data_IF_436041111043
#
_entry.id   IF_436041111043
#
_cell.length_a   1.000
_cell.length_b   1.000
_cell.length_c   1.000
_cell.angle_alpha   90.00
_cell.angle_beta   90.00
_cell.angle_gamma   90.00
#
_symmetry.space_group_name_H-M   'P 1'
#
loop_
_entity.id
_entity.type
_entity.pdbx_description
1 polymer ?
#
# COMPACT_ATOMS: atom_id res chain seq x y z
N UNK A 1 11.61 7.85 8.24
CA UNK A 1 9.49 7.82 8.22
C UNK A 1 9.38 9.84 7.66
N UNK A 2 8.90 9.80 6.46
CA UNK A 2 8.94 11.30 6.34
C UNK A 2 7.94 11.50 6.98
N UNK A 3 7.82 12.37 7.52
CA UNK A 3 6.33 13.18 8.67
C UNK A 3 4.95 13.29 7.48
N UNK A 4 5.35 13.50 6.03
CA UNK A 4 4.12 13.55 5.47
C UNK A 4 2.98 12.63 5.51
N UNK A 5 3.22 11.57 5.26
CA UNK A 5 2.46 10.42 5.26
C UNK A 5 1.63 9.77 7.21
N UNK A 6 2.33 10.86 8.10
CA UNK A 6 1.67 10.91 9.24
C UNK A 6 0.34 11.63 9.23
N UNK A 7 0.56 13.02 8.24
CA UNK A 7 -0.91 14.22 8.60
C UNK A 7 -1.87 13.48 7.23
N UNK A 8 -1.65 12.58 6.41
CA UNK A 8 -3.11 11.83 5.87
C UNK A 8 -3.58 10.72 6.51
N UNK A 9 -2.66 9.47 7.36
CA UNK A 9 -3.04 8.63 7.77
C UNK A 9 -3.51 8.73 9.17
N UNK A 10 -3.72 9.95 9.87
CA UNK A 10 -4.97 10.10 11.12
C UNK A 10 -5.90 10.54 11.08
N UNK A 11 -6.53 11.02 9.53
CA UNK A 11 -8.42 10.50 9.51
C UNK A 11 -9.21 9.71 8.86
N UNK A 12 -9.08 8.75 10.03
CA UNK A 12 -9.78 7.63 10.07
C UNK A 12 -9.08 6.22 10.64
N UNK A 13 -7.84 6.46 11.28
CA UNK A 13 -7.14 5.08 12.49
C UNK A 13 -7.47 5.02 13.48
N UNK A 14 -8.21 3.94 13.69
CA UNK A 14 -8.81 3.26 14.98
C UNK A 14 -8.03 2.54 15.46
N UNK A 15 -7.17 2.87 16.47
CA UNK A 15 -6.11 1.73 17.17
C UNK A 15 -6.22 0.53 17.78
N UNK A 16 -7.94 0.13 17.46
CA UNK A 16 -9.01 -1.03 18.31
C UNK A 16 -9.01 -2.25 18.06
N UNK A 17 -8.74 -2.43 16.39
CA UNK A 17 -9.78 -3.54 15.92
C UNK A 17 -7.67 -3.87 15.49
N UNK A 18 -8.06 -5.23 15.41
CA UNK A 18 -7.50 -6.06 14.92
C UNK A 18 -6.46 -6.25 13.48
N UNK A 19 -5.08 -5.82 12.86
CA UNK A 19 -5.19 -6.12 11.75
C UNK A 19 -5.88 -6.69 10.75
N UNK A 20 -6.69 -6.25 10.22
CA UNK A 20 -7.38 -6.87 9.00
C UNK A 20 -6.84 -8.03 7.21
N UNK A 21 -6.80 -9.02 7.41
CA UNK A 21 -5.98 -9.52 6.74
C UNK A 21 -6.98 -9.79 5.17
N UNK A 22 -6.66 -8.97 3.58
CA UNK A 22 -7.44 -8.60 2.68
C UNK A 22 -6.76 -10.08 2.14
N UNK A 23 -8.02 -10.35 1.16
CA UNK A 23 -7.48 -10.54 -0.63
C UNK A 23 -6.79 -9.53 -1.74
N UNK A 24 -6.38 -9.78 -2.12
CA UNK A 24 -5.78 -8.77 -2.88
C UNK A 24 -7.08 -8.23 -3.60
N UNK A 25 -8.04 -8.94 -4.16
CA UNK A 25 -9.32 -8.09 -4.79
C UNK A 25 -10.07 -7.53 -4.45
N UNK A 26 -10.22 -7.64 -3.12
CA UNK A 26 -11.02 -6.91 -2.21
C UNK A 26 -9.97 -5.72 -1.55
N UNK A 27 -8.61 -6.11 -1.38
CA UNK A 27 -7.88 -4.50 -1.38
C UNK A 27 -8.06 -3.87 -2.62
N UNK A 28 -7.96 -4.22 -3.62
CA UNK A 28 -7.98 -3.31 -5.05
C UNK A 28 -8.96 -2.48 -4.47
N UNK A 29 -10.37 -3.18 -4.74
CA UNK A 29 -11.98 -2.97 -4.50
C UNK A 29 -11.75 -1.98 -3.47
N UNK A 30 -11.64 -2.03 -1.64
CA UNK A 30 -11.75 -1.41 -1.05
C UNK A 30 -10.73 0.38 -1.71
N UNK A 31 -9.69 0.18 -1.83
CA UNK A 31 -8.83 1.26 -2.71
C UNK A 31 -9.17 2.13 -3.44
N UNK A 32 -10.05 1.33 -4.76
CA UNK A 32 -11.17 2.19 -5.68
C UNK A 32 -12.53 2.98 -4.82
N UNK A 33 -12.76 2.36 -4.13
CA UNK A 33 -14.51 2.99 -3.61
C UNK A 33 -13.96 4.25 -2.63
N UNK A 34 -12.55 4.50 -1.74
CA UNK A 34 -12.15 5.51 -1.08
C UNK A 34 -11.74 6.67 -1.81
N UNK A 35 -11.67 6.79 -3.06
CA UNK A 35 -11.40 7.87 -4.20
C UNK A 35 -12.26 8.30 -5.04
N UNK A 36 -13.49 7.79 -5.23
CA UNK A 36 -14.09 7.98 -6.16
C UNK A 36 -13.58 7.86 -7.77
N UNK A 37 -13.03 6.76 -7.80
CA UNK A 37 -12.08 6.86 -9.20
C UNK A 37 -12.69 7.24 -10.04
N UNK A 38 -12.34 7.88 -11.49
CA UNK A 38 -12.93 7.38 -12.69
C UNK A 38 -13.36 5.58 -12.84
N UNK A 39 -14.40 5.21 -13.40
CA UNK A 39 -14.71 3.64 -13.47
C UNK A 39 -13.58 2.98 -14.57
N UNK A 40 -12.87 3.72 -15.15
CA UNK A 40 -12.32 3.12 -16.08
C UNK A 40 -10.85 2.77 -15.55
N UNK A 41 -10.43 3.66 -14.61
CA UNK A 41 -9.31 3.58 -13.64
C UNK A 41 -8.82 1.65 -13.58
N UNK A 42 -7.98 1.28 -13.72
CA UNK A 42 -7.32 -0.01 -12.97
C UNK A 42 -7.08 0.56 -11.55
N UNK A 43 -8.23 -0.29 -10.06
CA UNK A 43 -7.05 -0.19 -8.99
C UNK A 43 -5.69 -0.61 -8.92
N UNK A 44 -5.79 -2.02 -9.70
CA UNK A 44 -4.50 -2.47 -9.63
C UNK A 44 -3.54 -1.21 -10.17
N UNK A 45 -3.22 -0.75 -11.10
CA UNK A 45 -2.15 0.26 -11.76
C UNK A 45 -2.24 1.20 -10.36
N UNK A 46 -3.04 1.90 -10.31
CA UNK A 46 -2.81 3.23 -8.74
C UNK A 46 -2.33 2.72 -7.98
N UNK A 47 -2.54 1.11 -7.26
CA UNK A 47 -2.19 1.01 -6.68
C UNK A 47 -0.13 0.58 -6.60
N UNK A 48 0.21 -0.05 -7.61
CA UNK A 48 1.51 -0.18 -8.20
C UNK A 48 2.11 1.17 -8.24
N UNK A 49 1.47 2.36 -8.91
CA UNK A 49 2.00 3.46 -8.77
C UNK A 49 2.82 4.57 -7.45
N UNK A 50 1.68 4.18 -6.59
CA UNK A 50 1.42 4.94 -5.32
C UNK A 50 2.46 3.97 -4.60
N UNK A 51 2.87 2.52 -4.68
CA UNK A 51 4.25 1.45 -3.85
C UNK A 51 5.13 2.02 -4.47
N UNK A 52 5.24 2.76 -5.73
CA UNK A 52 6.71 2.92 -6.36
C UNK A 52 6.74 4.50 -6.27
N UNK A 53 5.94 5.79 -5.77
CA UNK A 53 6.04 6.86 -5.55
C UNK A 53 6.88 6.79 -3.68
N UNK A 54 6.38 6.28 -3.09
CA UNK A 54 6.57 5.76 -1.72
C UNK A 54 8.04 5.25 -1.87
N UNK A 55 8.02 4.35 -2.27
CA UNK A 55 9.84 3.56 -2.63
C UNK A 55 10.57 4.77 -2.85
N UNK A 56 10.42 5.33 -3.96
CA UNK A 56 10.84 6.71 -4.12
C UNK A 56 11.12 7.82 -2.79
N UNK A 57 10.54 7.72 -2.43
CA UNK A 57 10.23 8.52 -1.02
C UNK A 57 11.05 8.06 0.28
N UNK A 58 10.90 7.29 0.28
CA UNK A 58 10.93 6.05 1.51
C UNK A 58 12.85 5.72 1.88
N UNK A 59 13.49 5.91 3.02
CA UNK A 59 14.56 5.20 3.13
C UNK A 59 14.83 3.44 3.02
N UNK A 60 15.96 3.87 2.51
CA UNK A 60 16.36 2.14 2.55
C UNK A 60 15.69 1.36 3.75
N UNK A 61 15.09 0.11 3.36
CA UNK A 61 14.30 -0.62 4.20
C UNK A 61 13.36 -0.15 4.71
N UNK A 62 12.95 0.64 4.60
CA UNK A 62 11.40 1.09 5.02
C UNK A 62 10.32 0.75 4.64
N UNK A 63 10.19 0.65 2.93
CA UNK A 63 8.96 0.20 2.38
C UNK A 63 9.10 -1.71 2.31
N UNK A 64 10.44 -2.37 2.92
CA UNK A 64 10.58 -3.56 2.83
C UNK A 64 9.44 -4.05 4.50
N UNK A 65 9.85 -3.24 5.50
CA UNK A 65 8.96 -4.12 6.69
C UNK A 65 7.53 -4.04 5.80
N UNK A 66 6.96 -2.42 5.61
CA UNK A 66 5.73 -2.78 4.89
C UNK A 66 5.03 -3.98 4.04
N UNK A 67 6.20 -4.34 2.94
CA UNK A 67 6.25 -5.10 2.25
C UNK A 67 5.88 -6.60 2.92
N UNK A 68 6.55 -6.56 4.33
CA UNK A 68 6.54 -8.00 4.59
C UNK A 68 5.71 -8.22 5.67
N UNK A 69 5.29 -7.38 5.91
CA UNK A 69 3.61 -7.25 7.15
C UNK A 69 2.01 -8.00 5.70
N UNK A 70 2.74 -7.25 5.02
CA UNK A 70 1.10 -7.82 4.15
C UNK A 70 1.14 -9.31 3.50
N UNK A 71 -0.09 -9.74 2.73
CA UNK A 71 -0.59 -10.93 2.29
C UNK A 71 0.32 -11.09 0.84
N UNK A 72 0.90 -12.71 1.03
CA UNK A 72 1.77 -12.59 -0.27
C UNK A 72 1.39 -11.99 -1.55
N UNK A 73 -0.33 -12.05 -1.62
CA UNK A 73 -0.58 -11.83 -3.33
C UNK A 73 -0.85 -10.28 -3.31
N UNK A 74 -0.41 -9.39 -1.88
CA UNK A 74 -0.38 -7.87 -2.11
C UNK A 74 1.02 -7.47 -2.35
N UNK A 75 1.72 -8.26 -1.99
CA UNK A 75 3.38 -8.47 -2.18
C UNK A 75 3.54 -8.18 -3.73
N UNK A 76 3.15 -8.86 -4.67
CA UNK A 76 3.71 -8.91 -5.91
C UNK A 76 2.90 -7.04 -6.69
N UNK A 77 2.17 -6.31 -5.73
CA UNK A 77 2.52 -4.93 -6.38
C UNK A 77 3.22 -4.18 -5.79
N UNK A 78 4.14 -4.47 -4.86
CA UNK A 78 5.58 -3.52 -4.60
C UNK A 78 6.29 -3.41 -5.65
N UNK A 79 6.94 -2.90 -5.69
CA UNK A 79 8.07 -2.42 -6.93
C UNK A 79 8.96 -3.78 -6.78
N UNK A 80 9.72 -4.20 -7.66
CA UNK A 80 10.60 -5.60 -6.99
C UNK A 80 11.79 -5.18 -6.61
N UNK A 81 12.47 -3.77 -6.99
CA UNK A 81 13.92 -3.23 -5.88
C UNK A 81 13.15 -3.20 -4.08
N UNK A 82 11.91 -3.67 -3.60
CA UNK A 82 11.81 -3.63 -2.39
C UNK A 82 11.82 -5.22 -2.05
N UNK A 83 11.82 -6.25 -3.18
CA UNK A 83 11.67 -7.70 -2.81
C UNK A 83 13.19 -7.67 -2.41
N UNK A 84 13.10 -9.05 -1.53
CA UNK A 84 14.41 -8.86 -0.59
C UNK A 84 15.25 -10.04 -1.47
N UNK A 85 16.53 -9.53 -1.99
CA UNK A 85 17.81 -9.84 -2.95
C UNK A 85 18.04 -11.11 -2.24
N UNK A 86 17.76 -12.32 -2.61
CA UNK A 86 18.22 -13.32 -2.02
C UNK A 86 16.80 -14.82 -1.54
#
# INVERSE_FOLDING_TARGET
MPLIVKGIYYDGWTLRDKPEKFKKEEFARRVHAQFGFDENVNPAEVIRAVLRVMYNHMGEGELWDVRSNMPKEIQEWFPEEVAPKG
#
